data_IF_149822624028
#
_entry.id   IF_149822624028
#
_cell.length_a   1.000
_cell.length_b   1.000
_cell.length_c   1.000
_cell.angle_alpha   90.00
_cell.angle_beta   90.00
_cell.angle_gamma   90.00
#
_symmetry.space_group_name_H-M   'P 1'
#
loop_
_entity.id
_entity.type
_entity.pdbx_description
1 polymer ?
#
# COMPACT_ATOMS: atom_id res chain seq x y z
N UNK A 1 -2.51 -44.97 40.22
CA UNK A 1 -1.79 -44.06 39.45
C UNK A 1 -2.44 -42.93 38.98
N UNK A 2 -1.64 -42.01 39.40
CA UNK A 2 -2.67 -40.39 39.16
C UNK A 2 -2.02 -40.35 37.39
N UNK A 3 -3.16 -39.60 36.62
CA UNK A 3 -2.83 -39.70 35.38
C UNK A 3 -1.71 -38.50 35.12
N UNK A 4 -0.63 -38.78 33.80
CA UNK A 4 0.63 -37.47 33.40
C UNK A 4 -0.21 -36.87 32.29
N UNK A 5 -1.28 -37.19 31.93
CA UNK A 5 -2.35 -36.61 30.60
C UNK A 5 -2.61 -35.22 30.81
N UNK A 6 -2.64 -34.53 32.17
CA UNK A 6 -3.26 -32.94 32.60
C UNK A 6 -2.00 -32.33 32.28
N UNK A 7 -0.93 -32.53 32.26
CA UNK A 7 0.64 -31.88 32.52
C UNK A 7 1.30 -31.51 30.97
N UNK A 8 0.73 -32.84 30.08
CA UNK A 8 0.83 -32.77 28.63
C UNK A 8 -0.26 -32.27 27.84
N UNK A 9 -1.41 -31.88 28.31
CA UNK A 9 -2.93 -30.60 27.93
C UNK A 9 -2.07 -29.58 27.84
N UNK A 10 -1.64 -29.10 28.72
CA UNK A 10 -0.79 -27.56 29.45
C UNK A 10 -0.01 -27.82 28.93
N UNK A 11 1.17 -28.11 28.26
CA UNK A 11 2.26 -27.79 27.76
C UNK A 11 1.61 -28.10 26.11
N UNK A 12 0.87 -28.71 25.64
CA UNK A 12 0.35 -28.34 23.76
C UNK A 12 -0.39 -26.99 24.06
N UNK A 13 -1.29 -26.78 24.76
CA UNK A 13 -1.94 -25.21 24.94
C UNK A 13 -1.00 -24.26 24.55
N UNK A 14 -0.07 -23.91 25.93
CA UNK A 14 1.32 -23.48 25.64
C UNK A 14 1.97 -22.83 24.51
N UNK A 15 2.29 -24.34 23.62
CA UNK A 15 2.92 -23.96 22.79
C UNK A 15 1.92 -23.33 21.42
N UNK A 16 0.84 -23.29 21.24
CA UNK A 16 -0.09 -23.07 20.20
C UNK A 16 0.07 -21.21 20.84
N UNK A 17 0.15 -20.77 22.07
CA UNK A 17 -0.27 -19.44 22.62
C UNK A 17 1.40 -18.74 21.95
N UNK A 18 2.42 -19.65 21.88
CA UNK A 18 3.57 -18.83 21.39
C UNK A 18 4.34 -18.40 19.97
N UNK A 19 3.33 -19.35 18.92
CA UNK A 19 3.59 -19.21 17.33
C UNK A 19 2.34 -18.29 16.56
N UNK A 20 2.01 -17.44 17.47
CA UNK A 20 0.64 -16.61 16.66
C UNK A 20 1.07 -15.27 16.55
N UNK A 21 2.33 -14.69 16.90
CA UNK A 21 2.70 -13.08 16.88
C UNK A 21 3.48 -12.81 15.74
N UNK A 22 3.33 -13.51 14.40
CA UNK A 22 3.86 -12.86 13.29
C UNK A 22 2.99 -11.59 13.15
N UNK A 23 3.22 -10.38 13.59
CA UNK A 23 2.20 -9.40 13.06
C UNK A 23 2.46 -9.19 11.79
N UNK A 24 2.17 -8.94 10.83
CA UNK A 24 2.07 -8.51 9.17
C UNK A 24 2.77 -6.97 9.38
N UNK A 25 3.88 -6.34 9.38
CA UNK A 25 4.53 -5.45 9.46
C UNK A 25 3.89 -4.54 8.02
N UNK A 26 3.19 -3.36 8.48
CA UNK A 26 2.10 -2.60 7.43
C UNK A 26 2.84 -1.38 7.36
N UNK A 27 3.30 -1.77 5.80
CA UNK A 27 3.55 -0.06 5.71
C UNK A 27 2.33 0.77 5.48
N UNK A 28 2.94 2.14 6.41
CA UNK A 28 1.78 2.87 5.91
C UNK A 28 1.65 3.27 4.76
N UNK A 29 0.18 3.87 4.04
CA UNK A 29 0.28 4.40 2.84
C UNK A 29 -0.61 5.80 3.17
N UNK A 30 0.43 6.53 2.45
CA UNK A 30 0.34 8.22 1.96
C UNK A 30 -1.40 8.40 1.82
N UNK A 31 -1.66 9.96 2.40
CA UNK A 31 -2.77 10.29 1.74
C UNK A 31 -2.49 10.91 0.72
N UNK A 32 -3.59 10.73 -0.58
CA UNK A 32 -3.27 11.36 -1.66
C UNK A 32 -4.06 12.84 -1.85
N UNK A 33 -2.65 13.66 -1.54
CA UNK A 33 -2.23 14.80 -1.35
C UNK A 33 -2.52 15.74 -3.16
N UNK A 34 -1.78 15.02 -3.60
CA UNK A 34 -1.38 15.56 -4.75
C UNK A 34 -1.26 14.20 -6.30
N UNK A 35 -1.42 14.28 -7.21
CA UNK A 35 -1.30 13.77 -8.12
C UNK A 35 0.20 13.26 -8.42
N UNK A 36 1.29 14.10 -7.96
CA UNK A 36 2.69 13.31 -7.88
C UNK A 36 3.35 13.55 -6.73
N UNK A 37 3.61 12.47 -6.00
CA UNK A 37 4.28 12.29 -4.86
C UNK A 37 5.57 11.48 -5.01
N UNK A 38 6.73 12.44 -4.42
CA UNK A 38 8.37 11.60 -4.53
C UNK A 38 8.34 11.53 -2.86
N UNK A 39 8.78 10.78 -2.45
CA UNK A 39 9.37 10.30 -1.13
C UNK A 39 10.89 10.16 -1.05
N UNK A 40 11.78 9.94 -2.31
CA UNK A 40 12.97 9.38 -2.65
C UNK A 40 13.54 11.12 -2.95
N UNK A 41 13.08 12.27 -3.36
CA UNK A 41 13.57 13.47 -3.83
C UNK A 41 14.44 12.85 -5.35
N UNK A 42 14.14 12.17 -6.45
CA UNK A 42 14.24 11.73 -7.76
C UNK A 42 14.11 12.67 -8.79
N UNK A 43 12.75 12.96 -8.24
CA UNK A 43 12.29 14.13 -9.23
C UNK A 43 12.69 16.18 -8.57
N UNK A 44 13.06 16.79 -9.61
CA UNK A 44 12.86 18.11 -9.31
C UNK A 44 11.92 18.82 -9.39
N UNK A 45 11.43 19.67 -8.41
CA UNK A 45 10.33 20.68 -8.34
C UNK A 45 9.65 21.10 -9.88
N UNK A 46 10.23 21.17 -10.51
CA UNK A 46 10.27 21.44 -11.91
C UNK A 46 9.37 20.52 -12.69
N UNK A 47 10.09 19.29 -12.46
CA UNK A 47 9.59 18.00 -13.53
C UNK A 47 8.33 17.69 -12.83
N UNK A 48 8.20 17.27 -11.33
CA UNK A 48 6.93 17.25 -10.67
C UNK A 48 5.91 17.92 -11.11
N UNK A 49 5.94 19.54 -11.15
CA UNK A 49 4.86 20.46 -11.80
C UNK A 49 4.84 20.43 -13.37
N UNK A 50 5.83 19.95 -14.01
CA UNK A 50 5.66 19.19 -14.99
C UNK A 50 5.05 18.30 -15.22
N UNK A 51 4.60 17.13 -14.88
CA UNK A 51 4.30 15.85 -14.32
C UNK A 51 2.71 15.80 -14.27
N UNK A 52 2.77 16.76 -12.93
CA UNK A 52 0.77 17.00 -12.47
C UNK A 52 0.06 18.11 -13.10
N UNK A 53 0.88 19.02 -14.09
CA UNK A 53 0.37 19.94 -15.14
C UNK A 53 -0.26 18.56 -16.25
N UNK A 54 0.48 17.64 -16.95
CA UNK A 54 -0.06 16.78 -17.55
C UNK A 54 -1.02 15.90 -17.16
N UNK A 55 -1.34 15.68 -16.03
CA UNK A 55 -1.69 14.43 -15.17
C UNK A 55 -3.50 15.56 -15.42
N UNK A 56 -3.59 16.58 -15.11
CA UNK A 56 -4.34 17.28 -15.18
C UNK A 56 -5.01 18.23 -16.36
N UNK A 57 -4.41 18.35 -17.04
CA UNK A 57 -4.65 18.07 -18.89
C UNK A 57 -5.48 16.98 -19.07
N UNK A 58 -4.97 15.47 -19.10
CA UNK A 58 -5.49 14.31 -19.11
C UNK A 58 -6.62 14.26 -18.29
N UNK A 59 -6.86 14.51 -17.51
CA UNK A 59 -7.62 14.20 -16.57
C UNK A 59 -9.23 15.40 -16.53
N UNK A 60 -8.68 16.73 -17.33
CA UNK A 60 -9.46 17.29 -17.83
C UNK A 60 -10.30 17.51 -19.25
N UNK A 61 -9.47 16.42 -19.66
CA UNK A 61 -9.35 16.29 -21.40
C UNK A 61 -10.51 15.21 -21.14
N UNK A 62 -10.07 13.76 -20.73
CA UNK A 62 -10.17 12.83 -20.62
C UNK A 62 -11.27 11.93 -19.58
N UNK A 63 -11.26 12.66 -18.52
CA UNK A 63 -11.94 12.82 -17.25
C UNK A 63 -11.19 11.43 -16.59
N UNK A 64 -9.95 10.65 -17.02
CA UNK A 64 -9.46 10.04 -16.05
C UNK A 64 -8.65 10.00 -15.12
N UNK A 65 -8.30 9.77 -14.09
CA UNK A 65 -7.40 10.15 -12.64
C UNK A 65 -6.15 9.44 -12.58
N UNK A 66 -4.88 10.26 -12.95
CA UNK A 66 -3.41 9.30 -12.40
C UNK A 66 -3.29 9.95 -11.62
N UNK A 67 -2.54 8.66 -10.71
CA UNK A 67 -1.76 9.18 -9.66
C UNK A 67 -0.54 8.24 -9.17
N UNK A 68 0.72 9.48 -9.18
CA UNK A 68 2.46 8.57 -8.96
C UNK A 68 2.77 9.01 -7.77
N UNK A 69 3.20 7.78 -7.29
CA UNK A 69 3.76 6.96 -5.91
C UNK A 69 5.32 6.82 -6.18
N UNK A 70 6.14 7.31 -5.32
CA UNK A 70 7.61 7.18 -5.70
C UNK A 70 7.69 7.03 -4.17
N UNK A 71 8.39 5.78 -3.57
CA UNK A 71 8.73 5.62 -2.36
C UNK A 71 10.29 4.89 -2.18
N UNK A 72 11.04 5.00 -1.06
CA UNK A 72 12.17 4.31 -1.05
C UNK A 72 12.14 2.85 -1.06
N UNK A 73 11.29 2.38 -0.51
CA UNK A 73 10.70 0.47 -0.16
C UNK A 73 9.49 0.19 -0.10
N UNK A 74 9.33 -0.70 -0.34
CA UNK A 74 8.31 -1.56 0.22
C UNK A 74 8.27 -2.72 1.15
N UNK A 75 9.38 -2.24 2.47
CA UNK A 75 9.31 -3.08 3.55
C UNK A 75 9.58 -4.32 3.44
N UNK A 76 9.84 -5.02 2.40
CA UNK A 76 9.33 -6.33 2.33
C UNK A 76 8.30 -6.56 1.87
N UNK A 77 7.25 -6.03 1.39
CA UNK A 77 5.77 -6.02 0.88
C UNK A 77 5.95 -6.17 -0.25
N UNK A 78 5.23 -7.45 -0.67
CA UNK A 78 4.89 -7.91 -2.13
C UNK A 78 4.19 -6.27 -3.11
N UNK A 79 4.75 -5.97 -3.91
CA UNK A 79 4.08 -4.89 -4.67
C UNK A 79 2.50 -5.03 -5.49
N UNK A 80 2.25 -6.10 -5.51
CA UNK A 80 0.84 -6.22 -5.74
C UNK A 80 -0.11 -6.03 -4.98
N UNK A 81 0.35 -6.63 -3.31
CA UNK A 81 -0.57 -6.35 -2.31
C UNK A 81 -0.42 -4.88 -1.65
N UNK A 82 0.67 -4.43 -2.06
CA UNK A 82 0.97 -2.64 -1.64
C UNK A 82 -0.16 -1.88 -2.61
N UNK A 83 0.26 -2.51 -4.05
CA UNK A 83 -1.01 -1.85 -4.72
C UNK A 83 -2.17 -1.92 -4.87
N UNK A 84 -2.43 -2.68 -4.12
CA UNK A 84 -4.18 -2.88 -4.11
C UNK A 84 -5.19 -2.41 -2.56
N UNK A 85 -3.89 -2.08 -1.82
CA UNK A 85 -4.20 -1.09 -0.67
C UNK A 85 -4.53 -0.05 -0.98
N UNK A 86 -3.25 0.63 -2.01
CA UNK A 86 -3.16 1.88 -2.34
C UNK A 86 -4.50 2.19 -3.18
N UNK A 87 -4.62 0.95 -3.99
CA UNK A 87 -5.89 1.76 -4.85
C UNK A 87 -7.02 1.39 -3.76
N UNK A 88 -7.99 0.57 -3.34
CA UNK A 88 -8.41 0.77 -2.18
C UNK A 88 -8.65 2.16 -1.50
N UNK A 89 -7.61 2.52 -0.70
CA UNK A 89 -7.43 4.47 -0.36
C UNK A 89 -7.63 5.37 -0.96
N UNK A 90 -7.46 5.26 -2.25
CA UNK A 90 -7.06 6.46 -3.13
C UNK A 90 -8.23 6.64 -4.00
N UNK A 91 -8.90 5.27 -3.90
CA UNK A 91 -10.12 5.23 -5.21
C UNK A 91 -10.14 6.31 -6.59
N UNK A 92 -9.02 6.12 -6.78
CA UNK A 92 -8.78 7.09 -7.99
C UNK A 92 -9.95 6.31 -9.05
N UNK A 93 -10.45 7.04 -9.71
CA UNK A 93 -11.52 7.32 -10.93
C UNK A 93 -12.71 7.53 -11.03
N UNK A 94 -13.42 7.65 -11.78
CA UNK A 94 -14.78 8.18 -11.78
C UNK A 94 -15.97 6.92 -11.90
N UNK A 95 -16.56 6.91 -10.62
CA UNK A 95 -17.84 5.76 -10.72
C UNK A 95 -18.57 5.62 -11.74
N UNK A 96 -17.66 3.91 -11.72
CA UNK A 96 -18.70 3.39 -13.21
C UNK A 96 -17.94 3.21 -14.43
N UNK A 97 -16.87 4.14 -13.93
CA UNK A 97 -15.91 4.04 -15.54
C UNK A 97 -14.91 3.29 -15.21
N UNK A 98 -14.41 3.62 -14.18
CA UNK A 98 -13.22 2.77 -13.39
C UNK A 98 -12.27 3.15 -14.11
N UNK A 99 -11.46 4.68 -14.26
CA UNK A 99 -10.65 4.89 -15.55
C UNK A 99 -9.52 5.43 -14.45
N UNK A 100 -9.36 4.80 -13.29
CA UNK A 100 -8.07 5.40 -12.24
C UNK A 100 -6.83 4.69 -12.68
N UNK A 101 -5.54 5.45 -13.03
CA UNK A 101 -4.56 4.71 -12.96
C UNK A 101 -3.21 5.31 -11.46
N UNK A 102 -2.44 3.93 -11.03
CA UNK A 102 -1.78 4.71 -10.33
C UNK A 102 -0.55 3.73 -10.14
N UNK A 103 0.62 4.71 -10.61
CA UNK A 103 2.04 4.13 -10.93
C UNK A 103 2.70 4.22 -9.69
N UNK A 104 3.46 3.16 -9.14
CA UNK A 104 4.23 3.25 -8.69
C UNK A 104 5.78 2.89 -8.59
N UNK A 105 6.69 3.53 -7.86
CA UNK A 105 7.75 3.34 -7.93
C UNK A 105 8.56 3.02 -6.73
N UNK A 106 9.40 2.02 -6.16
CA UNK A 106 10.02 1.57 -5.05
C UNK A 106 11.21 0.81 -5.08
#
# INVERSE_FOLDING_TARGET
>A
MRPIIPCLRIFLVAVCFFVGSLSAQEVPLPDLERPVMDQTGTLTDSEIQSLESKILALQNDQGSQIGILIIPTLDGIPIEDFSIRLADKWKLGRKGVDDGVIIIVA
#
